data_IF_360010626836
#
_entry.id   IF_360010626836
#
_cell.length_a   1.000
_cell.length_b   1.000
_cell.length_c   1.000
_cell.angle_alpha   90.00
_cell.angle_beta   90.00
_cell.angle_gamma   90.00
#
_symmetry.space_group_name_H-M   'P 1'
#
loop_
_entity.id
_entity.type
_entity.pdbx_description
1 polymer ?
#
# COMPACT_ATOMS: atom_id res chain seq x y z
N UNK A 1 -9.61 -118.47 3.49
CA UNK A 1 -8.51 -117.93 4.25
C UNK A 1 -7.42 -117.26 3.62
N UNK A 2 -6.41 -117.78 2.43
CA UNK A 2 -5.61 -116.83 1.98
C UNK A 2 -6.19 -115.10 1.37
N UNK A 3 -7.12 -115.50 0.30
CA UNK A 3 -8.58 -114.16 0.42
C UNK A 3 -8.38 -113.47 1.67
N UNK A 4 -9.01 -114.18 2.79
CA UNK A 4 -9.61 -113.20 3.63
C UNK A 4 -8.49 -112.48 4.08
N UNK A 5 -7.38 -113.44 4.33
CA UNK A 5 -5.53 -112.56 5.19
C UNK A 5 -5.55 -111.46 4.08
N UNK A 6 -5.26 -111.10 3.14
CA UNK A 6 -5.20 -109.98 1.79
C UNK A 6 -6.54 -109.40 2.40
N UNK A 7 -7.66 -109.49 2.24
CA UNK A 7 -8.63 -108.20 2.86
C UNK A 7 -8.51 -107.44 4.08
N UNK A 8 -8.30 -108.79 4.96
CA UNK A 8 -7.89 -108.29 6.57
C UNK A 8 -6.49 -107.14 6.54
N UNK A 9 -5.34 -107.91 5.65
CA UNK A 9 -4.40 -106.81 5.10
C UNK A 9 -4.82 -105.56 4.73
N UNK A 10 -5.25 -105.56 4.08
CA UNK A 10 -5.77 -104.24 3.12
C UNK A 10 -6.49 -103.38 4.35
N UNK A 11 -7.05 -103.67 4.55
CA UNK A 11 -8.00 -102.84 5.55
C UNK A 11 -7.65 -102.21 6.48
N UNK A 12 -6.97 -103.17 7.37
CA UNK A 12 -5.60 -102.68 8.58
C UNK A 12 -4.53 -101.74 7.90
N UNK A 13 -4.11 -101.80 7.00
CA UNK A 13 -3.09 -101.17 5.97
C UNK A 13 -3.86 -99.75 5.55
N UNK A 14 -5.31 -99.70 5.06
CA UNK A 14 -5.95 -98.46 4.96
C UNK A 14 -6.57 -97.63 6.10
N UNK A 15 -6.39 -98.36 7.43
CA UNK A 15 -6.54 -97.56 8.41
C UNK A 15 -5.31 -96.83 9.01
N UNK A 16 -4.32 -97.80 8.61
CA UNK A 16 -2.81 -97.30 9.43
C UNK A 16 -2.23 -96.12 8.05
N UNK A 17 -3.06 -95.71 7.18
CA UNK A 17 -2.26 -94.86 6.10
C UNK A 17 -3.39 -93.25 6.54
N UNK A 18 -5.14 -93.54 6.99
CA UNK A 18 -5.55 -92.91 7.56
C UNK A 18 -5.54 -91.97 8.70
N UNK A 19 -4.57 -92.84 9.72
CA UNK A 19 -3.90 -92.57 10.66
C UNK A 19 -2.81 -91.84 10.46
N UNK A 20 -1.98 -92.31 9.60
CA UNK A 20 -0.66 -91.26 9.44
C UNK A 20 -1.37 -90.18 8.75
N UNK A 21 -2.28 -90.07 7.76
CA UNK A 21 -2.27 -88.72 7.08
C UNK A 21 -3.19 -87.98 7.56
N UNK A 22 -4.03 -88.05 9.30
CA UNK A 22 -4.09 -87.47 9.99
C UNK A 22 -2.64 -86.92 10.82
N UNK A 23 -1.90 -87.78 11.32
CA UNK A 23 -0.75 -87.47 11.95
C UNK A 23 -0.14 -86.34 11.29
N UNK A 24 0.05 -86.40 9.45
CA UNK A 24 1.00 -86.05 8.81
C UNK A 24 0.29 -84.86 7.90
N UNK A 25 0.19 -83.99 8.23
CA UNK A 25 -0.55 -82.94 7.34
C UNK A 25 0.94 -81.60 7.29
N UNK A 26 2.16 -82.65 7.49
CA UNK A 26 2.89 -82.34 7.11
C UNK A 26 4.37 -83.78 6.28
N UNK A 27 4.26 -83.42 4.93
CA UNK A 27 5.63 -83.91 4.20
C UNK A 27 5.33 -85.54 4.00
N UNK A 28 5.43 -85.49 2.99
CA UNK A 28 5.33 -86.95 2.01
C UNK A 28 4.77 -88.35 1.58
N UNK A 29 4.15 -88.23 0.79
CA UNK A 29 3.43 -89.39 0.02
C UNK A 29 4.49 -90.12 -0.21
N UNK A 30 4.47 -91.69 0.00
CA UNK A 30 5.08 -93.03 0.08
C UNK A 30 4.19 -93.71 -0.43
N UNK A 31 3.77 -93.86 -2.09
CA UNK A 31 2.72 -95.01 -2.80
C UNK A 31 3.71 -95.90 -2.56
N UNK A 32 3.25 -97.22 -1.94
CA UNK A 32 3.78 -98.47 -2.30
C UNK A 32 2.82 -99.55 -2.47
N UNK A 33 2.78 -100.20 -3.35
CA UNK A 33 2.08 -100.94 -4.31
C UNK A 33 1.11 -101.88 -3.97
N UNK A 34 -0.13 -102.19 -4.32
CA UNK A 34 -1.04 -103.24 -4.06
C UNK A 34 -0.42 -104.87 -3.76
N UNK A 35 -0.67 -105.56 -2.77
CA UNK A 35 0.26 -106.89 -2.67
C UNK A 35 -1.25 -107.75 -3.65
N UNK A 36 -0.51 -108.80 -4.30
CA UNK A 36 -1.22 -109.62 -4.85
C UNK A 36 -1.35 -110.75 -3.69
N UNK A 37 -2.35 -111.29 -4.09
CA UNK A 37 -2.48 -112.78 -3.15
C UNK A 37 -1.11 -114.13 -3.01
N UNK A 38 -0.48 -113.94 -4.77
CA UNK A 38 0.81 -114.55 -4.25
C UNK A 38 2.30 -114.39 -3.31
N UNK A 39 1.94 -113.19 -3.07
CA UNK A 39 3.24 -112.19 -2.09
C UNK A 39 2.82 -112.71 -0.74
N UNK A 40 1.98 -112.76 -0.37
CA UNK A 40 1.51 -113.07 1.22
C UNK A 40 2.63 -114.07 2.38
N UNK A 41 3.82 -113.48 2.30
CA UNK A 41 4.72 -114.46 3.39
C UNK A 41 4.04 -113.99 4.69
N UNK A 42 4.64 -114.89 5.41
CA UNK A 42 4.88 -114.95 7.03
C UNK A 42 5.16 -114.06 7.64
N UNK A 43 4.72 -113.12 8.04
CA UNK A 43 5.17 -112.11 8.41
C UNK A 43 4.99 -110.42 8.52
N UNK A 44 3.80 -110.51 7.47
CA UNK A 44 3.39 -108.81 6.70
C UNK A 44 2.95 -108.29 7.50
N UNK A 45 1.51 -109.04 8.13
CA UNK A 45 0.56 -108.70 9.00
C UNK A 45 1.28 -108.30 10.21
N UNK A 46 2.47 -109.06 10.42
CA UNK A 46 3.04 -108.79 11.93
C UNK A 46 3.43 -107.32 11.94
N UNK A 47 4.22 -107.14 10.56
CA UNK A 47 5.17 -105.92 10.08
C UNK A 47 4.40 -104.43 10.04
N UNK A 48 2.84 -104.92 9.39
CA UNK A 48 2.20 -104.00 10.29
C UNK A 48 1.18 -103.70 10.66
N UNK A 49 0.85 -104.33 12.01
CA UNK A 49 1.07 -104.37 12.93
C UNK A 49 1.61 -103.65 13.94
N UNK A 50 3.20 -103.94 13.57
CA UNK A 50 4.19 -102.99 14.58
C UNK A 50 4.34 -101.73 14.05
N UNK A 51 3.84 -101.55 13.21
CA UNK A 51 4.16 -100.06 12.45
C UNK A 51 2.43 -99.43 13.06
N UNK A 52 1.71 -100.10 13.43
CA UNK A 52 0.41 -99.51 13.99
C UNK A 52 0.73 -99.21 15.87
N UNK A 53 1.42 -100.40 16.34
CA UNK A 53 1.92 -100.59 17.48
C UNK A 53 2.87 -98.92 17.90
N UNK A 54 3.70 -98.81 16.88
CA UNK A 54 4.48 -97.63 17.14
C UNK A 54 4.27 -96.18 16.85
N UNK A 55 3.14 -96.32 15.76
CA UNK A 55 2.77 -95.04 15.68
C UNK A 55 1.63 -95.18 16.82
N UNK A 56 1.42 -95.63 17.42
CA UNK A 56 -0.08 -95.41 18.41
C UNK A 56 1.13 -95.39 19.16
N UNK A 57 2.60 -95.70 19.96
CA UNK A 57 3.17 -95.38 20.67
C UNK A 57 4.12 -93.45 20.66
N UNK A 58 3.55 -93.03 19.22
CA UNK A 58 4.38 -91.88 19.19
C UNK A 58 3.22 -90.87 19.25
N UNK A 59 1.97 -91.39 19.15
CA UNK A 59 0.50 -90.61 19.26
C UNK A 59 0.48 -90.53 20.96
N UNK A 60 0.80 -91.48 21.47
CA UNK A 60 0.58 -91.54 23.34
C UNK A 60 1.49 -91.29 23.94
N UNK A 61 3.07 -91.32 23.34
CA UNK A 61 3.88 -90.44 23.56
C UNK A 61 4.30 -89.11 23.45
N UNK A 62 3.11 -88.93 22.83
CA UNK A 62 3.21 -87.17 22.78
C UNK A 62 3.27 -86.51 23.92
N UNK A 63 4.01 -85.92 24.22
CA UNK A 63 4.32 -84.98 25.20
C UNK A 63 3.64 -84.10 25.30
N UNK A 64 2.56 -84.53 26.40
CA UNK A 64 1.79 -83.63 26.87
C UNK A 64 2.96 -82.20 28.13
N UNK A 65 3.81 -82.45 27.48
CA UNK A 65 4.55 -81.09 27.87
C UNK A 65 4.52 -80.07 26.58
N UNK A 66 3.81 -79.92 26.10
CA UNK A 66 2.80 -78.82 25.53
C UNK A 66 2.54 -77.65 26.38
N UNK A 67 3.71 -76.84 27.19
CA UNK A 67 3.72 -75.59 28.01
C UNK A 67 2.50 -75.72 28.75
N UNK A 68 2.81 -76.52 29.82
CA UNK A 68 2.22 -76.50 31.25
C UNK A 68 2.60 -75.31 31.90
N UNK A 69 1.66 -73.80 31.31
CA UNK A 69 2.16 -72.43 32.33
C UNK A 69 1.25 -72.79 33.22
N UNK A 70 2.32 -73.00 34.40
CA UNK A 70 1.29 -73.14 35.38
C UNK A 70 -0.20 -72.80 35.48
N UNK A 71 -1.33 -72.90 36.45
CA UNK A 71 -2.45 -71.79 36.40
C UNK A 71 -2.01 -70.52 37.25
N UNK A 72 -0.94 -70.90 38.21
CA UNK A 72 -0.43 -69.88 39.17
C UNK A 72 0.13 -68.60 38.40
N UNK A 73 0.83 -68.82 37.14
CA UNK A 73 1.71 -68.28 36.54
C UNK A 73 1.16 -67.38 35.44
N UNK A 74 -0.07 -67.89 35.02
CA UNK A 74 -1.18 -67.23 34.25
C UNK A 74 -1.89 -65.96 35.09
N UNK A 75 -2.10 -66.43 36.93
CA UNK A 75 -2.53 -65.46 38.00
C UNK A 75 -1.78 -64.59 38.12
N UNK A 76 -0.40 -64.59 37.75
CA UNK A 76 1.03 -64.03 38.48
C UNK A 76 0.53 -62.67 37.17
N UNK A 77 0.67 -63.75 35.59
CA UNK A 77 1.12 -62.45 34.70
C UNK A 77 -0.55 -61.60 34.64
N UNK A 78 -2.05 -62.26 34.59
CA UNK A 78 -3.18 -61.15 35.09
C UNK A 78 -2.81 -60.24 35.94
N UNK A 79 -2.63 -60.38 37.15
CA UNK A 79 -2.32 -59.31 38.14
C UNK A 79 -1.29 -58.28 37.54
N UNK A 80 0.06 -58.74 36.87
CA UNK A 80 0.59 -58.05 36.69
C UNK A 80 0.41 -56.88 35.29
N UNK A 81 -0.67 -57.89 34.64
CA UNK A 81 -1.32 -57.38 33.63
C UNK A 81 -2.38 -55.95 33.95
N UNK A 82 -3.25 -56.18 35.27
CA UNK A 82 -3.88 -56.03 35.60
C UNK A 82 -2.94 -54.29 36.43
N UNK A 83 -2.35 -54.62 37.05
CA UNK A 83 -1.31 -53.58 37.78
C UNK A 83 -0.84 -52.49 36.97
N UNK A 84 -0.92 -53.03 35.39
CA UNK A 84 -0.05 -52.23 34.19
C UNK A 84 -1.09 -51.46 33.88
N UNK A 85 -2.44 -51.95 33.79
CA UNK A 85 -3.51 -51.35 33.18
C UNK A 85 -4.23 -50.01 34.44
N UNK A 86 -3.51 -50.10 35.59
CA UNK A 86 -4.20 -49.59 36.57
C UNK A 86 -3.42 -48.25 36.39
N UNK A 87 -1.98 -48.46 36.40
CA UNK A 87 -0.65 -47.49 36.21
C UNK A 87 -1.01 -46.64 34.90
N UNK A 88 -0.84 -47.18 33.67
CA UNK A 88 -1.41 -46.58 32.63
C UNK A 88 -2.67 -45.69 33.11
N UNK A 89 -3.89 -46.09 33.43
CA UNK A 89 -5.23 -45.39 33.60
C UNK A 89 -5.23 -44.22 34.36
N UNK A 90 -4.29 -44.80 35.54
CA UNK A 90 -3.86 -42.71 36.37
C UNK A 90 -3.01 -42.29 35.23
N UNK A 91 -2.08 -42.82 34.91
CA UNK A 91 -1.23 -41.57 33.76
C UNK A 91 -2.14 -41.30 32.69
N UNK A 92 -3.20 -41.84 32.18
CA UNK A 92 -4.08 -41.57 31.49
C UNK A 92 -5.18 -39.92 31.97
N UNK A 93 -5.40 -40.25 33.44
CA UNK A 93 -5.78 -39.31 33.90
C UNK A 93 -5.60 -37.92 34.25
N UNK A 94 -3.78 -38.17 34.56
CA UNK A 94 -2.88 -36.98 35.02
C UNK A 94 -2.20 -36.75 33.75
N UNK A 95 -2.12 -36.95 32.65
CA UNK A 95 -2.61 -36.72 31.58
C UNK A 95 -3.50 -35.63 30.99
N UNK A 96 -4.73 -36.29 31.35
CA UNK A 96 -5.93 -35.48 30.50
C UNK A 96 -6.06 -34.34 31.80
N UNK A 97 -5.82 -34.69 32.92
CA UNK A 97 -6.27 -32.84 33.98
C UNK A 97 -4.94 -31.96 33.34
N UNK A 98 -3.66 -32.88 32.68
CA UNK A 98 -2.50 -31.49 32.38
C UNK A 98 -2.81 -30.74 31.13
N UNK A 99 -3.98 -31.55 30.70
CA UNK A 99 -4.64 -31.01 28.89
C UNK A 99 -5.31 -30.13 29.39
N UNK A 100 -6.14 -30.35 30.41
CA UNK A 100 -7.12 -29.58 30.93
C UNK A 100 -6.60 -27.93 31.18
N UNK A 101 -5.59 -28.02 32.08
CA UNK A 101 -5.29 -27.02 33.15
C UNK A 101 -4.16 -26.28 31.45
N UNK A 102 -3.96 -27.08 30.48
CA UNK A 102 -3.39 -26.20 29.57
C UNK A 102 -4.38 -25.81 28.64
N UNK A 103 -5.16 -26.42 28.04
CA UNK A 103 -6.60 -25.61 27.46
C UNK A 103 -6.98 -24.34 27.95
N UNK A 104 -7.41 -24.26 30.17
CA UNK A 104 -7.28 -22.99 30.31
C UNK A 104 -6.40 -21.68 30.54
N UNK A 105 -5.22 -22.64 30.09
CA UNK A 105 -4.20 -21.34 29.70
C UNK A 105 -4.25 -20.63 28.72
N UNK A 106 -4.29 -21.61 27.60
CA UNK A 106 -4.81 -20.89 26.40
C UNK A 106 -6.05 -20.07 26.05
N UNK A 107 -6.88 -20.45 26.72
CA UNK A 107 -8.22 -19.87 27.01
C UNK A 107 -7.91 -18.37 27.47
N UNK A 108 -7.05 -17.67 28.44
CA UNK A 108 -6.78 -16.68 29.20
C UNK A 108 -6.13 -16.34 28.35
N UNK A 109 -4.98 -16.78 27.70
CA UNK A 109 -3.82 -16.02 26.80
C UNK A 109 -4.51 -15.56 25.04
N UNK A 110 -5.62 -15.99 24.73
CA UNK A 110 -6.52 -15.75 23.57
C UNK A 110 -7.07 -14.48 24.02
N UNK A 111 -7.46 -14.77 25.50
CA UNK A 111 -8.61 -13.47 25.72
C UNK A 111 -7.95 -12.65 26.14
N UNK A 112 -6.76 -12.47 26.15
CA UNK A 112 -6.04 -11.21 27.00
C UNK A 112 -5.17 -11.12 25.42
N UNK A 113 -4.78 -11.75 24.26
CA UNK A 113 -4.00 -11.45 23.41
C UNK A 113 -5.53 -10.50 22.32
N UNK A 114 -6.90 -11.11 22.48
CA UNK A 114 -7.69 -10.13 21.65
C UNK A 114 -7.83 -8.98 22.51
N UNK A 115 -8.01 -8.43 23.43
CA UNK A 115 -7.92 -7.17 24.31
C UNK A 115 -6.39 -6.82 23.93
N UNK A 116 -5.86 -6.95 24.02
CA UNK A 116 -4.32 -6.34 23.39
C UNK A 116 -4.21 -5.81 22.15
N UNK A 117 -4.92 -6.50 21.51
CA UNK A 117 -5.30 -6.26 19.23
C UNK A 117 -6.16 -4.90 19.70
N UNK A 118 -7.09 -4.76 20.41
CA UNK A 118 -8.03 -4.00 20.29
C UNK A 118 -7.69 -2.80 20.94
N UNK A 119 -7.16 -2.74 22.15
CA UNK A 119 -5.87 -1.45 22.57
C UNK A 119 -5.47 -0.97 21.87
N UNK A 120 -4.14 -1.89 20.89
CA UNK A 120 -3.99 -1.57 19.71
C UNK A 120 -4.24 -0.82 18.56
N UNK A 121 -5.23 -2.10 17.86
CA UNK A 121 -6.35 -0.67 16.95
C UNK A 121 -6.35 0.84 17.52
N UNK A 122 -7.25 0.55 18.85
CA UNK A 122 -6.96 2.40 19.40
C UNK A 122 -5.80 2.74 19.55
N UNK A 123 -5.09 2.55 19.81
CA UNK A 123 -3.85 3.77 20.04
C UNK A 123 -3.42 3.60 18.22
N UNK A 124 -3.14 2.86 17.06
CA UNK A 124 -3.01 3.54 15.98
C UNK A 124 -3.90 4.39 15.53
N UNK A 125 -5.32 4.36 15.59
CA UNK A 125 -6.53 4.78 15.59
C UNK A 125 -6.31 6.70 15.97
N UNK A 126 -6.22 6.25 17.44
CA UNK A 126 -5.86 8.10 18.09
C UNK A 126 -4.25 8.57 17.64
N UNK A 127 -3.37 7.70 17.38
CA UNK A 127 -2.02 8.03 16.06
C UNK A 127 -2.02 8.81 15.25
N UNK A 128 -3.07 8.18 14.19
CA UNK A 128 -3.52 8.24 13.13
C UNK A 128 -4.22 9.51 13.05
N UNK A 129 -5.49 9.79 13.80
CA UNK A 129 -6.14 10.90 13.71
C UNK A 129 -5.33 11.80 14.33
N UNK A 130 -4.53 12.25 15.30
CA UNK A 130 -3.50 13.35 15.38
C UNK A 130 -2.81 13.19 14.85
N UNK A 131 -1.95 12.64 13.37
CA UNK A 131 -1.23 12.55 12.62
C UNK A 131 -1.90 13.73 11.40
N UNK A 132 -3.66 13.79 10.87
CA UNK A 132 -4.25 13.90 9.99
C UNK A 132 -4.69 15.14 10.68
N UNK A 133 -4.88 15.51 12.22
CA UNK A 133 -4.76 17.13 12.44
C UNK A 133 -3.68 17.75 12.61
N UNK A 134 -2.38 17.29 13.08
CA UNK A 134 -1.55 18.35 12.47
C UNK A 134 -1.30 18.37 11.32
N UNK A 135 -1.69 17.55 10.19
CA UNK A 135 -1.37 17.67 8.91
C UNK A 135 -2.49 18.85 8.54
N UNK A 136 -3.53 18.92 8.75
CA UNK A 136 -4.24 19.99 8.66
C UNK A 136 -3.99 21.28 9.00
N UNK A 137 -3.59 20.88 10.13
CA UNK A 137 -3.61 22.27 10.98
C UNK A 137 -1.82 22.73 10.30
N UNK A 138 -0.99 22.41 9.71
CA UNK A 138 -0.01 22.72 9.51
C UNK A 138 -0.09 23.21 7.96
N UNK A 139 -1.27 22.52 6.96
CA UNK A 139 -1.59 23.23 6.18
C UNK A 139 -2.59 24.37 5.84
N UNK A 140 -3.44 24.43 7.32
CA UNK A 140 -3.99 25.85 7.28
C UNK A 140 -2.94 27.43 7.63
N UNK A 141 -1.82 26.71 8.42
CA UNK A 141 -0.99 27.84 8.55
C UNK A 141 -0.41 28.05 7.32
N UNK A 142 0.66 27.28 6.43
CA UNK A 142 1.26 27.49 5.08
C UNK A 142 -0.20 27.91 4.55
N UNK A 143 -1.15 28.08 4.25
CA UNK A 143 -2.04 28.46 3.54
C UNK A 143 -2.28 29.85 3.97
N UNK A 144 -2.01 30.23 5.86
CA UNK A 144 -2.90 31.78 5.57
C UNK A 144 -1.21 32.27 5.83
N UNK A 145 -0.06 31.85 5.89
CA UNK A 145 1.03 32.89 5.37
C UNK A 145 1.37 33.25 3.96
N UNK A 146 0.81 32.34 2.84
CA UNK A 146 0.91 32.35 1.36
C UNK A 146 0.20 33.27 1.38
N UNK A 147 -1.25 33.36 1.76
CA UNK A 147 -2.38 34.87 1.83
C UNK A 147 -1.56 35.80 1.99
N UNK A 148 -0.98 35.54 3.47
CA UNK A 148 -0.39 37.39 3.94
C UNK A 148 0.55 37.35 2.91
N UNK A 149 1.56 36.85 2.10
CA UNK A 149 2.44 37.23 1.34
C UNK A 149 1.59 37.79 -0.16
N UNK A 150 0.71 37.31 -0.20
CA UNK A 150 0.03 37.62 -1.98
C UNK A 150 -0.54 39.06 -1.08
N UNK A 151 -0.82 39.22 -0.21
CA UNK A 151 -1.85 40.48 0.58
C UNK A 151 -0.66 41.84 0.44
N UNK A 152 0.17 41.59 1.17
CA UNK A 152 1.57 42.37 1.31
C UNK A 152 1.98 42.53 -0.35
N UNK A 153 2.35 41.42 -0.90
CA UNK A 153 2.55 41.77 -2.06
C UNK A 153 1.94 42.58 -2.99
N UNK A 154 0.69 42.05 -3.02
CA UNK A 154 -0.43 43.27 -3.93
C UNK A 154 -0.24 44.73 -3.34
N UNK A 155 -0.21 44.62 -2.04
CA UNK A 155 -0.11 46.18 -1.39
C UNK A 155 1.06 46.99 -1.85
N UNK A 156 2.27 45.84 -2.05
CA UNK A 156 3.54 46.97 -2.64
C UNK A 156 3.43 47.24 -3.94
N UNK A 157 3.04 46.18 -4.56
CA UNK A 157 2.81 46.56 -5.95
C UNK A 157 1.83 48.01 -6.06
N UNK A 158 0.53 48.39 -5.59
CA UNK A 158 0.04 49.17 -5.62
C UNK A 158 0.70 50.52 -5.35
N UNK A 159 1.84 50.16 -4.35
CA UNK A 159 2.18 51.28 -3.30
C UNK A 159 2.88 51.90 -4.33
N UNK A 160 4.11 51.03 -4.82
CA UNK A 160 4.50 51.29 -6.49
C UNK A 160 4.17 51.96 -7.55
N UNK A 161 2.79 51.57 -7.99
CA UNK A 161 2.30 51.85 -8.60
C UNK A 161 2.14 53.50 -8.74
N UNK A 162 1.62 53.49 -7.60
CA UNK A 162 1.03 55.20 -6.71
C UNK A 162 2.24 56.00 -6.61
N UNK A 163 3.64 55.37 -6.27
CA UNK A 163 4.60 56.27 -6.34
C UNK A 163 5.60 56.91 -7.86
N UNK A 164 5.19 55.85 -8.68
CA UNK A 164 5.28 56.08 -10.45
C UNK A 164 4.87 56.92 -10.38
N UNK A 165 3.26 56.74 -10.47
CA UNK A 165 2.39 58.28 -10.84
C UNK A 165 2.77 59.55 -10.44
N UNK A 166 2.56 59.52 -9.02
CA UNK A 166 3.47 60.80 -8.07
C UNK A 166 4.29 61.06 -8.95
N UNK A 167 5.68 60.77 -8.89
CA UNK A 167 7.06 61.23 -9.76
C UNK A 167 6.33 61.98 -11.21
N UNK A 168 5.66 60.99 -11.67
CA UNK A 168 5.33 61.92 -13.07
C UNK A 168 4.44 62.66 -13.04
N UNK A 169 3.19 63.16 -12.24
CA UNK A 169 2.98 63.84 -11.64
C UNK A 169 3.79 65.23 -11.47
N UNK A 170 4.93 64.81 -10.52
CA UNK A 170 5.70 66.20 -10.14
C UNK A 170 6.32 66.21 -11.39
N UNK A 171 6.81 65.57 -12.17
CA UNK A 171 8.03 65.92 -13.58
C UNK A 171 6.44 66.91 -14.23
N UNK A 172 5.81 66.66 -14.49
CA UNK A 172 4.83 67.24 -15.37
C UNK A 172 4.59 68.72 -14.44
N UNK A 173 4.44 69.00 -13.36
CA UNK A 173 3.71 70.55 -12.98
C UNK A 173 5.32 70.97 -13.06
N UNK A 174 6.73 70.70 -12.88
CA UNK A 174 8.34 71.21 -13.29
C UNK A 174 8.02 71.71 -14.53
N UNK A 175 6.99 70.64 -15.56
CA UNK A 175 7.68 71.21 -16.99
C UNK A 175 6.30 72.50 -17.51
N UNK A 176 5.33 72.45 -16.75
CA UNK A 176 4.20 73.01 -16.92
C UNK A 176 5.12 74.48 -16.36
N UNK A 177 5.55 74.56 -15.13
CA UNK A 177 6.32 75.56 -14.33
C UNK A 177 7.40 76.44 -15.16
N UNK A 178 8.42 75.35 -16.14
CA UNK A 178 9.02 76.07 -16.56
C UNK A 178 8.61 76.91 -18.07
N UNK A 179 7.46 75.94 -18.60
CA UNK A 179 6.75 77.07 -19.69
C UNK A 179 5.72 78.16 -19.62
N UNK A 180 5.59 78.19 -17.81
CA UNK A 180 5.26 79.33 -17.35
C UNK A 180 6.07 80.68 -17.40
N UNK A 181 7.03 80.11 -16.55
CA UNK A 181 8.45 81.29 -16.70
C UNK A 181 8.88 81.60 -17.83
N UNK A 182 8.75 80.44 -18.76
CA UNK A 182 9.18 81.32 -20.34
C UNK A 182 8.53 82.18 -20.57
N UNK A 183 7.23 81.64 -20.76
CA UNK A 183 5.90 82.63 -21.25
C UNK A 183 5.42 84.13 -20.61
N UNK A 184 6.15 84.40 -19.58
CA UNK A 184 6.52 85.46 -18.58
C UNK A 184 7.61 86.14 -19.06
N UNK A 185 8.66 85.62 -19.22
CA UNK A 185 9.99 86.34 -19.86
C UNK A 185 9.64 86.89 -21.48
N UNK A 186 8.62 86.19 -22.14
CA UNK A 186 8.07 86.81 -23.37
C UNK A 186 7.44 87.55 -23.10
N UNK A 187 6.54 87.61 -22.61
CA UNK A 187 5.45 88.86 -22.08
C UNK A 187 6.65 90.09 -21.46
N UNK A 188 7.16 89.84 -20.90
CA UNK A 188 8.19 90.96 -20.14
C UNK A 188 9.03 91.42 -21.50
N UNK A 189 9.42 90.69 -21.92
CA UNK A 189 10.37 91.30 -23.33
C UNK A 189 9.84 92.04 -24.40
N UNK A 190 8.33 91.34 -24.81
CA UNK A 190 7.64 92.20 -25.59
C UNK A 190 7.21 93.55 -24.45
N UNK A 191 6.91 93.57 -23.61
CA UNK A 191 6.35 94.52 -22.94
C UNK A 191 7.21 95.57 -23.18
N UNK A 192 8.63 95.22 -23.01
CA UNK A 192 9.77 96.94 -22.60
C UNK A 192 9.76 96.66 -24.22
N UNK A 193 9.73 95.85 -25.44
CA UNK A 193 9.63 96.76 -26.74
C UNK A 193 8.30 97.11 -26.94
N UNK A 194 7.48 97.05 -26.36
CA UNK A 194 6.55 97.93 -27.09
C UNK A 194 6.37 99.24 -25.86
N UNK A 195 6.69 99.35 -25.13
CA UNK A 195 7.44 100.72 -24.30
C UNK A 195 8.52 101.56 -25.24
N UNK A 196 9.38 101.17 -25.52
CA UNK A 196 10.57 101.28 -26.42
C UNK A 196 9.96 102.05 -27.39
N UNK A 197 9.29 101.15 -28.28
CA UNK A 197 8.52 101.52 -29.58
C UNK A 197 7.36 102.80 -29.35
N UNK A 198 6.89 103.00 -28.06
CA UNK A 198 6.08 104.07 -27.75
C UNK A 198 7.26 105.07 -27.59
N UNK A 199 8.19 105.44 -26.99
CA UNK A 199 8.88 106.50 -26.71
C UNK A 199 9.33 106.52 -28.01
N UNK A 200 9.60 105.96 -29.09
CA UNK A 200 10.36 105.90 -30.18
C UNK A 200 9.29 106.98 -31.12
N UNK A 201 8.54 106.71 -31.06
CA UNK A 201 7.01 106.78 -31.91
C UNK A 201 7.12 108.47 -31.20
N UNK A 202 7.06 108.72 -29.91
CA UNK A 202 6.58 110.02 -29.54
C UNK A 202 7.61 111.15 -29.55
N UNK A 203 8.89 110.36 -29.68
CA UNK A 203 10.14 111.72 -30.23
C UNK A 203 10.15 111.93 -32.19
N UNK A 204 9.51 111.00 -32.76
CA UNK A 204 8.94 111.21 -33.59
C UNK A 204 7.86 111.83 -33.94
N UNK A 205 7.37 112.28 -33.66
CA UNK A 205 6.25 112.57 -33.38
C UNK A 205 6.35 114.48 -33.12
N UNK A 206 7.26 114.37 -31.96
CA UNK A 206 7.42 115.70 -31.37
C UNK A 206 8.48 116.75 -32.34
N UNK A 207 9.67 115.56 -33.02
CA UNK A 207 10.34 116.05 -34.30
C UNK A 207 9.68 116.71 -35.41
N UNK A 208 8.55 115.69 -35.76
CA UNK A 208 7.50 116.52 -36.57
C UNK A 208 6.80 117.61 -36.29
N UNK A 209 6.71 117.74 -34.72
CA UNK A 209 6.11 118.90 -34.43
C UNK A 209 7.25 120.12 -34.71
N UNK A 210 8.36 119.63 -34.06
CA UNK A 210 9.21 120.83 -34.23
C UNK A 210 9.86 121.13 -35.34
N UNK A 211 9.61 120.41 -36.50
CA UNK A 211 10.17 120.74 -37.86
C UNK A 211 9.04 121.34 -38.16
N UNK A 212 7.68 121.26 -38.15
CA UNK A 212 6.34 122.03 -38.62
C UNK A 212 6.47 123.48 -37.94
N UNK A 213 6.57 123.68 -36.97
CA UNK A 213 6.93 124.83 -36.23
C UNK A 213 7.86 125.87 -36.47
N UNK A 214 9.16 125.14 -36.78
CA UNK A 214 10.15 125.85 -37.39
C UNK A 214 10.36 125.98 -38.96
N UNK A 215 9.33 125.42 -39.90
CA UNK A 215 9.29 125.75 -41.46
C UNK A 215 7.50 125.84 -41.71
N UNK A 216 6.77 127.18 -41.60
CA UNK A 216 5.71 127.56 -41.58
C UNK A 216 4.90 127.58 -42.66
N UNK A 217 6.52 127.77 -44.04
CA UNK A 217 5.37 128.44 -45.25
C UNK A 217 5.62 127.25 -46.47
N UNK A 218 5.78 125.81 -46.03
CA UNK A 218 5.57 124.96 -46.87
C UNK A 218 4.54 123.95 -46.26
N UNK A 219 2.99 123.90 -46.36
CA UNK A 219 2.12 123.20 -46.14
C UNK A 219 1.04 123.40 -47.35
N UNK A 220 0.91 123.21 -47.98
CA UNK A 220 0.00 122.91 -49.07
C UNK A 220 0.36 122.22 -50.25
N UNK A 221 0.04 120.58 -50.41
CA UNK A 221 -0.44 119.61 -51.27
C UNK A 221 -0.61 118.51 -50.73
N UNK A 222 -1.75 117.74 -50.43
CA UNK A 222 -1.68 116.50 -50.25
C UNK A 222 -1.44 115.35 -51.70
N UNK A 223 -0.82 114.25 -51.69
CA UNK A 223 -1.08 113.44 -52.37
C UNK A 223 -0.91 111.78 -52.30
N UNK A 224 -1.48 111.17 -52.56
CA UNK A 224 -2.03 110.13 -52.72
C UNK A 224 -2.57 109.62 -54.35
N UNK A 225 -2.03 108.48 -54.90
CA UNK A 225 -2.72 107.81 -54.93
C UNK A 225 -1.71 105.85 -54.74
N UNK A 226 -2.75 104.93 -55.11
CA UNK A 226 -3.53 104.14 -55.19
C UNK A 226 -2.85 102.69 -55.14
N UNK A 227 -3.34 101.79 -54.56
CA UNK A 227 -4.11 99.93 -55.13
C UNK A 227 -3.38 99.60 -55.11
N UNK A 228 -3.07 98.09 -54.35
CA UNK A 228 -3.19 96.48 -54.72
C UNK A 228 -3.73 95.60 -53.95
N UNK A 229 -5.00 95.83 -53.61
CA UNK A 229 -5.89 94.59 -53.43
C UNK A 229 -5.85 93.03 -54.44
N UNK A 230 -5.17 92.25 -53.91
CA UNK A 230 -5.73 90.99 -53.74
C UNK A 230 -5.31 89.45 -52.86
N UNK A 231 -6.87 89.53 -52.43
CA UNK A 231 -6.83 88.04 -52.08
C UNK A 231 -6.51 86.96 -50.79
N UNK A 232 -7.20 87.10 -49.84
CA UNK A 232 -7.65 85.55 -49.50
C UNK A 232 -7.23 84.25 -49.32
N UNK A 233 -6.46 84.24 -48.62
CA UNK A 233 -6.74 82.55 -47.94
C UNK A 233 -7.02 82.12 -46.53
N UNK A 234 -8.84 82.21 -46.24
CA UNK A 234 -9.29 81.48 -45.04
C UNK A 234 -8.85 79.76 -45.29
N UNK A 235 -8.09 79.70 -44.12
CA UNK A 235 -8.21 77.97 -44.01
C UNK A 235 -7.90 77.52 -42.74
N UNK A 236 -8.87 77.98 -42.01
CA UNK A 236 -9.49 76.75 -40.84
C UNK A 236 -8.26 76.27 -39.78
N UNK A 237 -8.06 77.10 -38.45
CA UNK A 237 -7.35 76.19 -37.53
C UNK A 237 -8.18 76.42 -36.48
N UNK A 238 -9.21 75.16 -36.32
CA UNK A 238 -9.78 74.87 -34.99
C UNK A 238 -9.99 73.40 -35.42
N UNK A 239 -9.27 72.62 -34.25
CA UNK A 239 -9.38 70.91 -34.08
C UNK A 239 -8.72 70.70 -32.96
N UNK A 240 -8.91 71.09 -32.20
CA UNK A 240 -8.38 70.52 -30.52
C UNK A 240 -9.36 70.83 -29.53
N UNK A 241 -10.20 69.61 -29.20
CA UNK A 241 -11.41 69.50 -28.35
C UNK A 241 -11.79 68.73 -28.78
N UNK A 242 -11.60 67.33 -28.63
CA UNK A 242 -12.08 65.63 -28.11
C UNK A 242 -11.74 65.70 -26.65
N UNK A 243 -12.58 65.32 -26.08
CA UNK A 243 -13.26 64.72 -24.78
C UNK A 243 -13.35 63.53 -24.59
#
# INVERSE_FOLDING_TARGET
IKVEIVSVYDRVRAVCHSLKQRTQQSLENSVRPDITIHQVKVGLLTAVIQELCDLISDLSGGDYSTSSVSVTDLEIELHRAQESLDRMSREMEAKKEELKRKNDIILDLTSKLSVRETELDGVREERDQARADLQEGKGSKDELVRKAWEVRDSAVARKNATQVELARARIDVMQANSQLMEAIQQKVELSQQLEQWQVDMQALLDEQMRWKLANPEQVSSPNTPSSAEKKRSSRRLFGLFQR
#
